data_IF_584700685643
#
_entry.id   IF_584700685643
#
_cell.length_a   1.000
_cell.length_b   1.000
_cell.length_c   1.000
_cell.angle_alpha   90.00
_cell.angle_beta   90.00
_cell.angle_gamma   90.00
#
_symmetry.space_group_name_H-M   'P 1'
#
loop_
_entity.id
_entity.type
_entity.pdbx_description
1 polymer ?
#
# COMPACT_ATOMS: atom_id res chain seq x y z
N UNK A 1 -6.34 4.03 -7.10
CA UNK A 1 -5.36 5.37 -6.74
C UNK A 1 -5.23 4.89 -5.04
N UNK A 2 -3.86 5.16 -4.50
CA UNK A 2 -3.36 4.86 -3.14
C UNK A 2 -2.99 5.90 -2.90
N UNK A 3 -3.94 7.32 -3.04
CA UNK A 3 -3.29 9.20 -2.15
C UNK A 3 -3.20 9.11 -0.84
N UNK A 4 -2.15 8.41 -0.04
CA UNK A 4 -2.22 8.19 1.64
C UNK A 4 -1.17 8.48 1.67
N UNK A 5 -0.92 9.06 3.16
CA UNK A 5 0.12 8.72 4.05
C UNK A 5 0.23 7.34 4.13
N UNK A 6 2.09 7.21 5.27
CA UNK A 6 2.01 5.67 5.43
C UNK A 6 0.82 5.59 6.59
N UNK A 7 0.05 4.60 6.83
CA UNK A 7 -0.67 4.30 7.49
C UNK A 7 -1.43 2.70 7.23
N UNK A 8 -1.65 2.35 8.03
CA UNK A 8 -2.48 0.89 8.13
C UNK A 8 -3.36 0.68 7.07
N UNK A 9 -4.31 2.05 6.42
CA UNK A 9 -5.37 1.69 6.07
C UNK A 9 -4.28 1.54 4.34
N UNK A 10 -3.18 2.47 4.00
CA UNK A 10 -2.86 2.43 2.56
C UNK A 10 -2.26 1.16 2.54
N UNK A 11 -2.33 -0.24 3.46
CA UNK A 11 -1.52 -1.10 3.04
C UNK A 11 -2.88 -2.36 3.23
N UNK A 12 -3.97 -1.70 4.01
CA UNK A 12 -5.56 -2.50 3.48
C UNK A 12 -5.84 -2.27 2.55
N UNK A 13 -5.54 -1.14 2.10
CA UNK A 13 -6.50 -0.83 0.77
C UNK A 13 -5.48 -1.43 -0.95
N UNK A 14 -3.83 -1.46 -0.39
CA UNK A 14 -3.24 -2.10 -1.21
C UNK A 14 -3.37 -3.60 -1.56
N UNK A 15 -3.55 -4.14 -0.43
CA UNK A 15 -4.22 -5.55 -0.24
C UNK A 15 -5.87 -6.36 -0.55
N UNK A 16 -6.50 -4.68 -0.30
CA UNK A 16 -8.06 -5.11 -0.95
C UNK A 16 -8.03 -5.62 -2.52
N UNK A 17 -7.42 -4.00 -3.29
CA UNK A 17 -7.11 -3.84 -4.59
C UNK A 17 -6.70 -5.69 -5.18
N UNK A 18 -5.49 -6.05 -4.44
CA UNK A 18 -4.82 -7.00 -4.81
C UNK A 18 -6.23 -8.60 -5.02
N UNK A 19 -6.75 -8.45 -3.97
CA UNK A 19 -7.53 -9.55 -3.41
C UNK A 19 -9.07 -9.78 -4.85
N UNK A 20 -9.28 -8.27 -5.50
CA UNK A 20 -10.53 -8.41 -6.06
C UNK A 20 -9.79 -8.74 -7.05
N UNK A 21 -8.30 -8.82 -7.71
CA UNK A 21 -8.04 -8.76 -8.93
C UNK A 21 -7.72 -7.30 -9.65
N UNK A 22 -7.70 -6.64 -8.79
CA UNK A 22 -7.18 -4.87 -9.31
C UNK A 22 -6.01 -5.10 -8.99
N UNK A 23 -5.46 -4.00 -9.93
CA UNK A 23 -4.14 -2.97 -10.07
C UNK A 23 -3.89 -1.94 -8.79
N UNK A 24 -3.34 -2.10 -8.40
CA UNK A 24 -3.38 -0.77 -7.11
C UNK A 24 -2.09 0.52 -7.90
N UNK A 25 -2.26 1.42 -7.41
CA UNK A 25 -1.69 2.76 -8.20
C UNK A 25 -1.46 3.44 -6.82
N UNK A 26 0.24 3.56 -6.89
CA UNK A 26 0.77 4.80 -5.70
C UNK A 26 0.61 5.84 -6.13
N UNK A 27 0.41 6.62 -5.91
CA UNK A 27 -0.21 8.11 -5.87
C UNK A 27 0.63 8.96 -4.93
N UNK A 28 1.53 9.75 -5.54
CA UNK A 28 2.29 10.47 -4.45
C UNK A 28 1.82 11.81 -3.65
N UNK A 29 1.53 11.73 -1.91
CA UNK A 29 0.76 12.89 -1.74
C UNK A 29 1.26 13.78 -1.69
N UNK A 30 2.53 14.53 -2.87
CA UNK A 30 2.97 16.04 -2.74
C UNK A 30 2.44 16.38 -3.84
N UNK A 31 1.57 15.72 -5.08
CA UNK A 31 1.66 15.79 -6.09
C UNK A 31 -0.02 17.06 -6.12
N UNK A 32 0.15 17.93 -7.12
CA UNK A 32 -0.72 19.12 -7.08
C UNK A 32 -1.54 18.65 -8.14
N UNK A 33 -2.73 18.87 -8.29
CA UNK A 33 -3.85 18.65 -9.01
C UNK A 33 -3.66 18.23 -10.34
N UNK A 34 -2.55 19.07 -11.15
CA UNK A 34 -2.52 18.64 -12.57
C UNK A 34 -1.30 17.89 -12.47
N UNK A 35 -0.98 17.09 -11.82
CA UNK A 35 -0.19 15.92 -11.50
C UNK A 35 -1.05 14.81 -11.32
N UNK A 36 -2.18 14.62 -10.63
CA UNK A 36 -3.28 14.01 -9.88
C UNK A 36 -3.80 13.29 -10.97
N UNK A 37 -4.67 14.53 -11.73
CA UNK A 37 -5.13 14.24 -12.85
C UNK A 37 -4.82 13.45 -14.00
N UNK A 38 -3.38 14.06 -14.30
CA UNK A 38 -2.48 13.15 -14.78
C UNK A 38 -2.30 11.69 -14.73
N UNK A 39 -2.13 11.64 -13.93
CA UNK A 39 -1.60 10.32 -13.32
C UNK A 39 -3.22 9.32 -13.16
N UNK A 40 -3.74 9.82 -12.48
CA UNK A 40 -5.41 9.46 -12.04
C UNK A 40 -5.88 8.61 -13.44
N UNK A 41 -6.23 9.56 -14.88
CA UNK A 41 -6.12 9.25 -16.03
C UNK A 41 -4.97 8.37 -16.74
N UNK A 42 -4.09 8.37 -16.90
CA UNK A 42 -2.86 7.76 -17.53
C UNK A 42 -3.35 6.48 -16.67
N UNK A 43 -3.34 5.87 -15.47
CA UNK A 43 -3.39 4.79 -15.17
C UNK A 43 -4.84 4.00 -14.92
N UNK A 44 -5.92 4.76 -16.05
CA UNK A 44 -7.51 4.06 -15.65
C UNK A 44 -7.62 3.80 -14.58
N UNK A 45 -7.20 4.97 -13.64
CA UNK A 45 -7.67 4.21 -12.26
C UNK A 45 -9.79 4.78 -12.40
N UNK A 46 -10.20 3.69 -11.67
CA UNK A 46 -11.58 4.03 -11.68
C UNK A 46 -11.80 3.71 -9.90
N UNK A 47 -11.29 3.70 -9.20
CA UNK A 47 -11.25 4.23 -7.17
C UNK A 47 -10.40 4.68 -6.68
N UNK A 48 -10.61 5.80 -5.92
CA UNK A 48 -9.24 6.32 -5.23
C UNK A 48 -9.06 6.52 -4.25
N UNK A 49 -8.40 5.61 -2.64
CA UNK A 49 -8.50 6.15 -1.49
C UNK A 49 -7.56 7.09 -1.11
N UNK A 50 -8.15 8.30 -0.20
CA UNK A 50 -7.33 9.34 -0.11
C UNK A 50 -7.38 9.81 1.63
N UNK A 51 -6.66 10.35 2.00
CA UNK A 51 -6.75 11.13 3.09
C UNK A 51 -7.46 12.35 3.34
N UNK A 52 -8.43 12.15 4.66
CA UNK A 52 -9.29 13.19 4.73
C UNK A 52 -8.81 15.09 4.73
N UNK A 53 -7.76 14.90 4.90
CA UNK A 53 -6.64 16.32 4.32
C UNK A 53 -6.00 16.63 3.04
N UNK A 54 -6.17 15.76 2.36
CA UNK A 54 -6.22 15.74 0.93
C UNK A 54 -7.88 16.28 0.06
N UNK A 55 -8.95 16.07 1.29
CA UNK A 55 -10.37 16.04 0.94
C UNK A 55 -10.51 17.29 -0.24
N UNK A 56 -9.82 18.58 0.06
CA UNK A 56 -10.04 20.10 -1.25
C UNK A 56 -9.39 19.78 -2.18
N UNK A 57 -8.45 18.78 -2.33
CA UNK A 57 -7.40 18.81 -3.70
C UNK A 57 -8.57 17.99 -4.41
N UNK A 58 -9.04 16.67 -3.79
CA UNK A 58 -10.07 15.56 -4.68
C UNK A 58 -11.46 16.52 -5.25
N UNK A 59 -11.92 17.06 -3.67
CA UNK A 59 -12.74 18.31 -4.42
C UNK A 59 -12.47 19.24 -5.75
N UNK A 60 -11.49 19.39 -6.33
CA UNK A 60 -11.02 20.55 -7.24
C UNK A 60 -10.29 19.64 -8.31
N UNK A 61 -10.38 18.45 -7.90
CA UNK A 61 -10.07 17.40 -9.31
C UNK A 61 -10.72 16.50 -9.45
N UNK A 62 -11.83 16.48 -9.20
CA UNK A 62 -13.57 15.42 -8.90
C UNK A 62 -13.84 15.26 -10.93
N UNK A 63 -14.03 16.63 -10.64
CA UNK A 63 -14.87 16.65 -11.96
C UNK A 63 -14.29 16.74 -13.27
N UNK A 64 -12.93 16.40 -13.51
CA UNK A 64 -11.96 16.35 -14.71
C UNK A 64 -11.67 14.58 -14.45
N UNK A 65 -11.98 14.35 -13.70
CA UNK A 65 -12.29 12.92 -13.91
C UNK A 65 -12.85 11.65 -13.48
N UNK A 66 -13.69 11.94 -15.00
CA UNK A 66 -15.18 11.20 -14.87
C UNK A 66 -15.09 9.70 -14.76
N UNK A 67 -13.84 8.97 -15.09
CA UNK A 67 -13.31 7.65 -15.20
C UNK A 67 -13.84 7.05 -13.83
N UNK A 68 -13.03 8.19 -12.74
CA UNK A 68 -13.44 7.47 -11.18
C UNK A 68 -14.75 7.39 -10.64
N UNK A 69 -14.95 5.61 -11.07
CA UNK A 69 -16.70 5.40 -9.90
C UNK A 69 -16.41 6.31 -8.39
N UNK A 70 -15.33 5.53 -7.55
CA UNK A 70 -15.47 5.87 -6.37
C UNK A 70 -14.60 6.25 -5.68
N UNK A 71 -14.97 6.99 -4.67
CA UNK A 71 -13.81 7.90 -3.79
C UNK A 71 -13.95 7.29 -2.32
N UNK A 72 -12.99 7.28 -1.73
CA UNK A 72 -13.01 6.33 -0.50
C UNK A 72 -12.15 7.22 0.39
N UNK A 73 -12.47 7.97 1.51
CA UNK A 73 -12.00 8.91 2.50
C UNK A 73 -11.39 7.63 3.76
N UNK A 74 -10.20 8.05 3.79
CA UNK A 74 -10.61 7.24 4.93
C UNK A 74 -9.63 8.72 6.16
N UNK A 75 -10.57 8.87 7.51
CA UNK A 75 -10.22 9.77 8.58
C UNK A 75 -8.82 9.50 9.15
N UNK A 76 -8.35 10.57 9.63
CA UNK A 76 -6.97 11.39 9.54
C UNK A 76 -6.98 12.12 10.37
N UNK A 77 -8.51 12.65 11.51
CA UNK A 77 -8.62 13.87 12.17
C UNK A 77 -8.87 15.33 11.56
N UNK A 78 -8.51 15.36 10.02
CA UNK A 78 -9.07 16.26 9.15
C UNK A 78 -10.07 17.10 8.56
N UNK A 79 -11.08 18.11 8.61
CA UNK A 79 -12.40 18.04 7.89
C UNK A 79 -12.60 17.79 6.52
N UNK A 80 -13.23 16.77 6.28
CA UNK A 80 -13.34 16.51 4.72
C UNK A 80 -14.49 17.94 4.02
N UNK A 81 -13.50 18.50 2.58
CA UNK A 81 -14.27 19.01 2.22
C UNK A 81 -14.81 18.46 0.48
N UNK A 82 -14.53 16.80 0.52
CA UNK A 82 -15.86 16.98 -0.51
C UNK A 82 -16.43 15.69 0.04
N UNK A 83 -17.97 15.81 -0.30
CA UNK A 83 -18.89 15.31 0.37
C UNK A 83 -19.45 13.88 -0.67
N UNK A 84 -18.81 13.71 -1.60
CA UNK A 84 -19.60 12.39 -2.73
C UNK A 84 -18.61 11.36 -2.34
N UNK A 85 -18.22 11.38 -1.39
CA UNK A 85 -17.26 10.32 -0.88
C UNK A 85 -17.69 9.27 -0.08
N UNK A 86 -16.99 7.65 -0.16
CA UNK A 86 -17.63 7.05 0.73
C UNK A 86 -16.62 6.92 1.91
N UNK A 87 -16.64 6.91 3.38
CA UNK A 87 -16.26 6.60 4.43
C UNK A 87 -15.42 5.01 4.81
N UNK A 88 -14.35 5.01 4.42
CA UNK A 88 -13.28 3.99 4.73
C UNK A 88 -13.85 2.81 6.22
N UNK A 89 -14.17 3.57 7.31
CA UNK A 89 -14.17 2.85 7.87
C UNK A 89 -15.88 2.18 8.09
N UNK A 90 -16.57 3.34 7.61
CA UNK A 90 -18.43 2.66 7.31
C UNK A 90 -18.28 1.66 6.16
N UNK A 91 -17.55 1.86 5.35
CA UNK A 91 -17.62 0.63 4.18
C UNK A 91 -16.85 -0.82 5.45
N UNK A 92 -15.87 -0.76 6.38
CA UNK A 92 -15.11 -1.83 6.94
C UNK A 92 -16.32 -2.82 7.71
N UNK A 93 -17.22 -1.60 8.21
CA UNK A 93 -18.20 -2.39 9.31
C UNK A 93 -19.61 -2.67 8.49
N UNK A 94 -19.81 -2.15 7.35
CA UNK A 94 -20.94 -2.00 6.78
C UNK A 94 -21.19 -3.50 5.91
N UNK A 95 -19.40 -4.24 5.20
CA UNK A 95 -19.73 -5.01 4.12
C UNK A 95 -18.94 -6.31 4.89
N UNK A 96 -19.20 -7.26 4.17
CA UNK A 96 -18.81 -8.47 4.19
C UNK A 96 -17.99 -9.40 3.61
N UNK A 97 -16.79 -9.95 4.41
CA UNK A 97 -15.91 -10.26 3.35
C UNK A 97 -15.85 -11.26 2.56
N UNK A 98 -15.21 -10.59 1.29
CA UNK A 98 -15.54 -11.53 0.14
C UNK A 98 -14.75 -12.58 0.12
N UNK A 99 -15.55 -13.67 -0.55
CA UNK A 99 -15.16 -14.83 -0.58
C UNK A 99 -13.34 -14.97 -1.83
N UNK A 100 -12.43 -15.65 -1.30
CA UNK A 100 -11.34 -15.57 -1.78
C UNK A 100 -11.46 -16.27 -3.18
N UNK A 101 -11.63 -15.59 -4.09
CA UNK A 101 -11.06 -15.71 -5.71
C UNK A 101 -9.84 -16.30 -6.09
N UNK A 102 -9.40 -17.32 -7.01
CA UNK A 102 -8.48 -17.53 -8.21
C UNK A 102 -8.34 -16.32 -8.94
N UNK A 103 -6.81 -15.98 -8.76
CA UNK A 103 -6.52 -14.66 -9.24
C UNK A 103 -5.02 -15.17 -10.14
N UNK A 104 -4.77 -14.69 -11.15
CA UNK A 104 -3.92 -14.88 -12.60
C UNK A 104 -2.58 -14.65 -11.97
N UNK A 105 -1.66 -15.24 -12.40
CA UNK A 105 -0.30 -14.92 -11.81
C UNK A 105 0.53 -13.57 -12.49
N UNK A 106 -0.32 -13.85 -13.92
CA UNK A 106 -0.20 -12.57 -14.59
C UNK A 106 -0.99 -10.96 -14.45
N UNK A 107 -1.77 -11.33 -13.29
CA UNK A 107 -2.27 -10.05 -13.00
C UNK A 107 -1.17 -9.00 -13.12
N UNK A 108 -1.44 -7.84 -13.09
CA UNK A 108 -0.60 -6.32 -13.38
C UNK A 108 -0.39 -6.35 -11.74
N UNK A 109 0.73 -5.60 -10.89
CA UNK A 109 1.07 -4.88 -10.39
C UNK A 109 1.87 -3.59 -10.90
N UNK A 110 1.75 -2.28 -10.55
CA UNK A 110 2.15 -1.03 -11.20
C UNK A 110 2.45 0.09 -9.90
N UNK A 111 3.63 0.14 -10.53
CA UNK A 111 4.65 1.47 -9.79
C UNK A 111 4.65 2.88 -10.24
N UNK A 112 3.98 3.72 -10.39
CA UNK A 112 4.42 4.92 -10.75
C UNK A 112 5.56 5.36 -10.35
N UNK A 113 6.77 5.99 -10.81
CA UNK A 113 7.86 6.31 -10.72
C UNK A 113 8.03 8.04 -10.67
N UNK A 114 8.42 9.01 -10.03
CA UNK A 114 9.11 10.36 -10.53
C UNK A 114 9.90 10.00 -11.89
N UNK A 115 9.66 10.36 -12.79
CA UNK A 115 10.94 10.55 -14.03
C UNK A 115 11.32 11.61 -14.07
N UNK A 116 12.83 11.50 -14.44
CA UNK A 116 13.77 12.71 -14.34
C UNK A 116 13.61 13.70 -15.60
N UNK A 117 12.28 13.57 -16.57
CA UNK A 117 12.38 13.80 -17.74
C UNK A 117 10.82 14.28 -18.01
N UNK A 118 10.01 14.17 -17.12
CA UNK A 118 8.84 14.56 -17.34
C UNK A 118 7.97 13.81 -16.62
N UNK A 119 6.65 13.62 -16.39
CA UNK A 119 5.27 13.35 -16.22
C UNK A 119 5.61 11.63 -15.47
N UNK A 120 5.01 11.14 -14.39
CA UNK A 120 5.43 10.10 -14.31
C UNK A 120 5.13 8.32 -14.92
N UNK A 121 5.63 7.50 -14.85
CA UNK A 121 5.44 6.55 -15.62
C UNK A 121 5.17 5.26 -14.43
N UNK A 122 4.06 4.17 -15.34
CA UNK A 122 3.52 3.13 -14.49
C UNK A 122 4.69 1.92 -14.81
N UNK A 123 5.51 1.61 -14.01
CA UNK A 123 6.33 0.23 -14.32
C UNK A 123 5.70 -0.73 -13.75
N UNK A 124 4.97 -1.57 -14.91
CA UNK A 124 4.29 -3.36 -15.41
C UNK A 124 5.12 -4.03 -14.29
N UNK A 125 4.33 -4.98 -13.54
CA UNK A 125 5.28 -6.01 -13.39
C UNK A 125 3.90 -7.21 -13.09
N UNK A 126 4.23 -8.41 -13.25
CA UNK A 126 3.39 -9.75 -13.34
C UNK A 126 3.61 -9.48 -11.94
N UNK A 127 2.46 -9.44 -11.30
CA UNK A 127 2.59 -10.26 -9.90
C UNK A 127 2.75 -11.50 -9.32
N UNK A 128 2.79 -12.55 -10.36
CA UNK A 128 3.45 -14.09 -9.81
C UNK A 128 5.30 -13.91 -10.20
N UNK A 129 5.67 -13.03 -10.87
CA UNK A 129 7.27 -12.49 -11.15
C UNK A 129 7.86 -11.65 -10.21
N UNK A 130 6.97 -11.09 -9.91
CA UNK A 130 7.44 -10.41 -8.67
C UNK A 130 7.40 -10.60 -7.62
N UNK A 131 6.22 -11.54 -7.05
CA UNK A 131 6.16 -12.06 -6.02
C UNK A 131 7.38 -13.35 -5.69
N UNK A 132 8.16 -14.00 -7.03
CA UNK A 132 9.27 -14.85 -7.26
C UNK A 132 10.44 -13.29 -6.60
N UNK A 133 10.21 -12.67 -7.12
CA UNK A 133 11.62 -11.50 -6.24
C UNK A 133 11.29 -11.46 -5.32
N UNK A 134 10.62 -10.50 -4.26
CA UNK A 134 10.15 -10.84 -3.35
C UNK A 134 11.21 -12.07 -1.86
N UNK A 135 10.56 -13.43 -3.34
CA UNK A 135 11.21 -14.25 -1.93
C UNK A 135 12.67 -14.62 -2.19
N UNK A 136 12.99 -14.09 -3.45
CA UNK A 136 14.68 -14.00 -3.71
C UNK A 136 15.49 -12.99 -2.85
N UNK A 137 14.71 -12.27 -2.44
CA UNK A 137 15.38 -11.00 -1.80
C UNK A 137 15.04 -11.39 -0.38
N UNK A 138 14.28 -11.89 0.13
CA UNK A 138 14.15 -12.38 1.43
C UNK A 138 15.09 -13.87 1.74
N UNK A 139 15.50 -14.42 0.96
CA UNK A 139 16.55 -15.49 1.32
C UNK A 139 17.94 -14.32 1.40
N UNK A 140 17.85 -14.00 0.54
CA UNK A 140 19.26 -13.45 -0.25
C UNK A 140 19.68 -12.11 1.22
N UNK A 141 18.55 -11.88 2.14
CA UNK A 141 18.76 -11.43 3.60
C UNK A 141 18.56 -12.19 4.55
N UNK A 142 19.33 -13.36 3.95
CA UNK A 142 19.04 -14.53 5.60
C UNK A 142 18.24 -15.44 5.74
N UNK A 143 17.28 -14.94 5.42
CA UNK A 143 15.77 -15.39 5.91
C UNK A 143 15.53 -16.92 5.68
N UNK A 144 14.61 -17.90 6.41
CA UNK A 144 14.84 -19.12 5.52
C UNK A 144 13.03 -18.63 5.05
N UNK A 145 13.26 -19.36 3.59
CA UNK A 145 12.64 -19.21 2.77
C UNK A 145 12.19 -20.68 1.93
N UNK A 146 10.45 -21.31 1.91
CA UNK A 146 9.78 -22.19 0.91
C UNK A 146 10.77 -22.04 -0.04
N UNK A 147 10.75 -23.41 -0.48
CA UNK A 147 11.18 -23.73 -2.39
C UNK A 147 10.04 -23.69 -2.56
N UNK A 148 8.97 -24.43 -1.91
CA UNK A 148 7.53 -24.32 -2.97
C UNK A 148 6.95 -23.71 -2.32
N UNK A 149 6.17 -22.55 -2.71
CA UNK A 149 4.74 -21.27 -1.75
C UNK A 149 3.88 -22.21 -1.50
N UNK A 150 3.65 -23.48 -1.42
CA UNK A 150 2.77 -24.63 -1.08
C UNK A 150 3.25 -24.41 0.60
N UNK A 151 4.46 -24.49 1.01
CA UNK A 151 4.80 -24.78 2.01
C UNK A 151 4.84 -23.67 2.91
N UNK A 152 4.36 -22.14 2.12
CA UNK A 152 4.43 -21.40 3.09
C UNK A 152 4.25 -21.00 4.38
N UNK A 153 2.19 -21.68 4.28
CA UNK A 153 1.57 -21.30 5.42
C UNK A 153 2.01 -22.02 6.42
N UNK A 154 2.71 -23.46 6.21
CA UNK A 154 3.89 -24.45 7.39
C UNK A 154 4.96 -23.39 8.33
N UNK A 155 6.12 -23.29 6.68
CA UNK A 155 6.89 -21.83 7.36
C UNK A 155 6.02 -20.56 8.25
N UNK A 156 4.85 -20.20 8.01
CA UNK A 156 4.67 -19.04 8.48
C UNK A 156 4.00 -19.75 10.33
N UNK A 157 3.66 -20.59 10.33
CA UNK A 157 3.63 -21.40 11.79
C UNK A 157 4.40 -21.41 12.27
N UNK A 158 5.81 -22.20 11.58
CA UNK A 158 7.11 -22.07 12.30
C UNK A 158 7.49 -21.45 12.85
N UNK A 159 7.71 -20.27 12.52
CA UNK A 159 8.05 -18.92 12.70
C UNK A 159 7.69 -18.50 14.06
N UNK A 160 6.20 -18.43 14.21
CA UNK A 160 5.01 -18.18 14.71
C UNK A 160 5.15 -18.62 16.18
N UNK A 161 5.43 -20.18 16.30
CA UNK A 161 6.09 -20.70 17.27
C UNK A 161 7.30 -20.62 17.94
N UNK A 162 8.53 -20.11 17.13
CA UNK A 162 9.54 -19.81 17.17
C UNK A 162 9.87 -18.53 17.98
N UNK A 163 8.49 -17.68 18.15
CA UNK A 163 8.54 -16.24 18.04
C UNK A 163 9.54 -14.64 17.05
N UNK A 164 10.17 -15.61 16.21
CA UNK A 164 10.94 -15.18 14.87
C UNK A 164 10.17 -14.58 14.15
N UNK A 165 9.34 -13.91 13.84
CA UNK A 165 8.37 -12.91 13.19
C UNK A 165 9.09 -11.67 12.73
N UNK A 166 9.49 -11.24 12.01
CA UNK A 166 10.15 -9.91 11.26
C UNK A 166 9.00 -8.52 11.82
N UNK A 167 9.41 -7.96 12.34
CA UNK A 167 8.47 -6.25 12.71
C UNK A 167 9.36 -5.32 11.82
N UNK A 168 9.04 -4.76 11.16
CA UNK A 168 9.03 -4.21 10.43
C UNK A 168 9.01 -2.64 10.62
N UNK A 169 9.62 -1.31 11.01
CA UNK A 169 9.28 0.19 10.71
C UNK A 169 9.13 0.48 9.56
N UNK A 170 7.99 0.79 8.89
CA UNK A 170 8.32 1.06 8.13
C UNK A 170 8.41 2.85 7.55
N UNK A 171 10.02 3.17 7.76
CA UNK A 171 10.71 4.29 7.64
C UNK A 171 9.99 4.97 6.42
N UNK A 172 10.61 4.29 5.39
CA UNK A 172 10.21 5.29 3.72
C UNK A 172 8.84 5.05 3.58
N UNK A 173 8.31 6.34 2.85
CA UNK A 173 6.62 6.53 1.71
C UNK A 173 6.48 5.36 1.39
N UNK A 174 5.10 4.51 1.77
CA UNK A 174 4.49 3.93 1.34
C UNK A 174 4.45 3.81 -0.47
N UNK A 175 4.13 4.98 -0.95
CA UNK A 175 4.14 5.29 -2.33
C UNK A 175 5.49 5.16 -3.20
N UNK A 176 6.31 4.75 -2.60
CA UNK A 176 8.03 4.01 -3.05
C UNK A 176 8.28 2.75 -2.72
N UNK A 177 8.87 2.19 -3.79
CA UNK A 177 9.22 0.71 -3.99
C UNK A 177 9.85 0.15 -2.48
N UNK A 178 10.83 0.72 -2.37
CA UNK A 178 11.40 0.88 -0.73
C UNK A 178 10.39 1.16 0.53
N UNK A 179 9.66 1.48 0.33
CA UNK A 179 8.66 1.48 1.37
C UNK A 179 7.76 0.09 1.60
N UNK A 180 7.35 0.25 0.36
CA UNK A 180 5.75 -1.03 -0.04
C UNK A 180 6.90 -2.26 -0.32
N UNK A 181 8.26 -2.30 -0.68
CA UNK A 181 8.77 -3.42 -0.69
C UNK A 181 9.60 -4.19 0.34
N UNK A 182 10.22 -3.56 0.45
CA UNK A 182 11.20 -3.55 2.10
C UNK A 182 10.68 -3.63 2.88
N UNK A 183 10.06 -2.30 2.71
CA UNK A 183 9.32 -1.92 4.73
C UNK A 183 7.89 -3.15 4.74
N UNK A 184 7.26 -3.34 3.76
CA UNK A 184 5.65 -4.10 3.94
C UNK A 184 5.60 -5.10 3.46
N UNK A 185 5.76 -5.91 2.28
CA UNK A 185 5.67 -6.55 1.80
C UNK A 185 6.57 -7.91 2.56
N UNK A 186 8.01 -7.82 2.27
CA UNK A 186 8.94 -8.33 2.71
C UNK A 186 8.29 -9.69 4.27
N UNK A 187 7.97 -8.33 5.20
CA UNK A 187 7.48 -9.03 6.58
C UNK A 187 6.44 -9.71 6.31
N UNK A 188 5.39 -8.74 5.75
CA UNK A 188 3.97 -9.44 5.40
C UNK A 188 3.63 -10.72 4.78
N UNK A 189 4.44 -11.02 4.02
CA UNK A 189 4.92 -12.60 3.23
C UNK A 189 5.34 -13.88 3.91
N UNK A 190 6.43 -13.22 4.98
CA UNK A 190 6.70 -14.39 5.68
C UNK A 190 5.62 -14.50 7.58
N UNK A 191 4.21 -13.48 7.19
CA UNK A 191 3.28 -13.47 8.40
C UNK A 191 3.76 -12.63 9.44
N UNK A 192 5.09 -11.52 9.40
CA UNK A 192 5.43 -10.47 10.24
C UNK A 192 4.58 -9.63 10.26
N UNK A 193 4.87 -7.99 11.10
CA UNK A 193 4.22 -6.87 11.18
C UNK A 193 4.77 -6.07 10.35
N UNK A 194 4.39 -5.29 9.74
CA UNK A 194 4.76 -3.72 9.01
C UNK A 194 4.08 -2.78 10.09
N UNK A 195 4.96 -1.98 10.29
CA UNK A 195 4.79 -0.92 11.44
C UNK A 195 4.56 0.38 10.69
N UNK A 196 3.36 0.64 10.82
CA UNK A 196 3.56 2.67 10.10
C UNK A 196 3.38 3.96 11.01
N UNK A 197 4.16 4.46 10.91
CA UNK A 197 4.23 5.80 12.11
C UNK A 197 2.64 7.10 11.81
N UNK A 198 2.11 7.54 12.80
CA UNK A 198 1.24 8.74 12.68
C UNK A 198 1.80 9.87 12.36
N UNK A 199 3.30 9.95 12.17
CA UNK A 199 4.35 11.26 12.33
C UNK A 199 4.69 11.60 10.93
N UNK A 200 3.92 12.38 10.39
CA UNK A 200 4.31 12.63 8.57
C UNK A 200 5.95 13.25 8.22
N UNK A 201 6.30 13.83 9.73
CA UNK A 201 7.63 13.84 9.68
C UNK A 201 8.51 13.39 10.18
N UNK A 202 9.90 13.08 9.33
CA UNK A 202 11.21 12.80 10.14
C UNK A 202 11.59 13.35 11.30
N UNK A 203 11.49 12.55 12.75
CA UNK A 203 11.89 12.77 13.67
C UNK A 203 12.65 11.33 14.29
N UNK A 204 14.18 11.52 14.57
CA UNK A 204 14.50 10.33 15.10
C UNK A 204 14.39 10.04 16.32
N UNK A 205 14.49 10.78 17.11
CA UNK A 205 13.79 10.28 18.93
C UNK A 205 12.30 9.59 18.61
N UNK A 206 11.65 10.35 17.84
CA UNK A 206 10.03 9.38 17.84
C UNK A 206 10.07 8.00 16.80
N UNK A 207 11.14 8.04 16.07
CA UNK A 207 11.46 6.69 15.56
C UNK A 207 12.39 5.90 16.44
N UNK A 208 13.41 6.08 17.19
CA UNK A 208 13.97 5.48 17.97
C UNK A 208 12.84 5.02 19.11
N UNK A 209 12.18 5.66 19.73
CA UNK A 209 11.20 5.14 20.64
C UNK A 209 10.11 4.29 20.24
N UNK A 210 9.80 4.34 18.67
CA UNK A 210 8.56 3.22 18.61
C UNK A 210 9.36 2.22 18.42
N UNK A 211 10.75 2.16 17.35
CA UNK A 211 11.52 1.02 17.34
C UNK A 211 11.65 0.26 18.69
N UNK A 212 11.59 1.05 20.14
CA UNK A 212 12.15 0.38 21.32
C UNK A 212 10.40 -0.30 21.56
N UNK A 213 9.07 0.68 21.28
CA UNK A 213 8.12 0.38 22.26
C UNK A 213 7.77 -0.72 21.03
N UNK A 214 7.36 -0.94 20.04
CA UNK A 214 7.49 -1.90 19.14
C UNK A 214 7.95 -3.27 19.01
N UNK A 215 9.46 -3.34 19.39
CA UNK A 215 10.44 -4.31 19.09
C UNK A 215 10.74 -4.64 18.21
N UNK A 216 10.39 -3.26 17.34
CA UNK A 216 11.10 -3.44 15.69
C UNK A 216 12.42 -4.56 15.73
N UNK A 217 12.58 -5.69 14.80
CA UNK A 217 13.51 -6.60 14.54
C UNK A 217 14.32 -6.08 12.85
#
# INVERSE_FOLDING_TARGET
>A
GLYLNNSNEYLIGQNAIFKIGGVPINVNYRYVAEELIYLLDNSDSEAVFYHACYSSRIKEIADSLPNIKVWIEVADGSVSQYKDALKFEELLESCDPMERIHRDPNTIYMLYTGGTTGMPKGVMYKQGEFLVYLFRTLKAMGYDVPEDINNLEQQIYDFKKENTFIKSLVGCPLMHGTGMWLGAFLPLLLGGTAITSKNLGFDADQIWKQVEDTQTT
#
